data_IF_311520144317
#
_entry.id   IF_311520144317
#
_cell.length_a   1.000
_cell.length_b   1.000
_cell.length_c   1.000
_cell.angle_alpha   90.00
_cell.angle_beta   90.00
_cell.angle_gamma   90.00
#
_symmetry.space_group_name_H-M   'P 1'
#
loop_
_entity.id
_entity.type
_entity.pdbx_description
1 polymer ?
#
# COMPACT_ATOMS: atom_id res chain seq x y z
N UNK A 1 70.12 -33.20 22.32
CA UNK A 1 70.09 -34.41 21.76
C UNK A 1 68.97 -35.47 22.72
N UNK A 2 67.49 -35.46 22.29
CA UNK A 2 66.28 -36.62 22.95
C UNK A 2 65.65 -36.05 23.55
N UNK A 3 64.92 -35.05 23.35
CA UNK A 3 63.31 -35.22 23.99
C UNK A 3 62.85 -36.06 23.26
N UNK A 4 62.34 -36.97 24.39
CA UNK A 4 60.97 -38.35 23.70
C UNK A 4 59.96 -37.59 23.94
N UNK A 5 59.04 -37.43 23.20
CA UNK A 5 57.46 -36.59 23.00
C UNK A 5 56.73 -38.08 23.54
N UNK A 6 55.44 -37.88 23.97
CA UNK A 6 53.92 -38.62 24.02
C UNK A 6 53.33 -38.49 24.98
N UNK A 7 52.75 -37.69 25.26
CA UNK A 7 51.44 -38.03 26.50
C UNK A 7 50.30 -37.87 25.59
N UNK A 8 49.81 -39.31 25.04
CA UNK A 8 48.64 -39.34 24.67
C UNK A 8 47.12 -38.76 25.39
N UNK A 9 46.72 -37.87 24.32
CA UNK A 9 45.49 -37.01 25.22
C UNK A 9 44.16 -37.97 24.52
N UNK A 10 43.56 -38.75 25.23
CA UNK A 10 42.47 -39.56 24.88
C UNK A 10 41.16 -39.05 24.64
N UNK A 11 41.02 -38.40 23.17
CA UNK A 11 39.74 -37.86 22.91
C UNK A 11 38.63 -39.28 23.61
N UNK A 12 38.19 -38.87 24.39
CA UNK A 12 36.73 -39.51 24.88
C UNK A 12 35.83 -39.02 23.42
N UNK A 13 35.68 -39.99 22.73
CA UNK A 13 34.38 -39.85 22.00
C UNK A 13 33.29 -40.08 22.32
N UNK A 14 32.36 -39.27 22.86
CA UNK A 14 31.16 -39.37 23.45
C UNK A 14 30.00 -40.33 22.06
N UNK A 15 30.11 -41.56 22.27
CA UNK A 15 29.24 -41.93 21.38
C UNK A 15 28.07 -41.55 21.90
N UNK A 16 27.18 -41.38 21.42
CA UNK A 16 26.06 -41.35 21.12
C UNK A 16 25.30 -42.59 20.87
N UNK A 17 24.74 -43.54 21.81
CA UNK A 17 24.26 -44.78 22.02
C UNK A 17 22.80 -44.57 21.57
N UNK A 18 22.51 -45.10 20.05
CA UNK A 18 21.75 -45.08 19.23
C UNK A 18 21.18 -46.15 20.09
N UNK A 19 20.52 -46.18 21.38
CA UNK A 19 19.95 -47.20 21.78
C UNK A 19 18.43 -47.14 21.44
N UNK A 20 17.91 -48.17 20.90
CA UNK A 20 16.77 -48.57 20.32
C UNK A 20 15.54 -47.87 21.68
N UNK A 21 14.81 -46.51 20.95
CA UNK A 21 14.05 -45.84 21.88
C UNK A 21 13.00 -47.13 22.36
N UNK A 22 12.22 -47.12 23.54
CA UNK A 22 11.18 -47.82 23.97
C UNK A 22 10.40 -47.42 23.46
N UNK A 23 9.19 -48.00 23.51
CA UNK A 23 7.86 -47.70 22.37
C UNK A 23 7.05 -46.72 23.54
N UNK A 24 7.18 -46.60 24.77
CA UNK A 24 6.35 -45.46 25.91
C UNK A 24 7.31 -44.02 25.45
N UNK A 25 8.67 -44.29 25.13
CA UNK A 25 9.51 -42.89 24.84
C UNK A 25 9.27 -42.50 23.43
N UNK A 26 8.92 -43.04 22.75
CA UNK A 26 8.67 -42.82 20.90
C UNK A 26 7.17 -42.15 21.59
N UNK A 27 6.01 -42.88 22.13
CA UNK A 27 4.70 -41.78 22.13
C UNK A 27 4.72 -41.08 22.71
N UNK A 28 5.66 -40.52 24.12
CA UNK A 28 5.85 -39.33 24.94
C UNK A 28 6.26 -38.09 23.66
N UNK A 29 7.32 -38.97 23.09
CA UNK A 29 8.17 -37.93 21.93
C UNK A 29 7.02 -37.21 20.56
N UNK A 30 6.23 -38.36 20.76
CA UNK A 30 5.20 -37.85 19.40
C UNK A 30 3.84 -36.90 19.82
N UNK A 31 3.87 -37.17 21.08
CA UNK A 31 2.53 -36.69 21.90
C UNK A 31 3.03 -35.13 22.38
N UNK A 32 4.10 -35.11 22.41
CA UNK A 32 5.05 -33.59 22.51
C UNK A 32 5.28 -32.94 21.62
N UNK A 33 5.44 -33.72 20.45
CA UNK A 33 5.60 -32.97 19.35
C UNK A 33 4.20 -32.32 18.46
N UNK A 34 3.03 -33.65 18.58
CA UNK A 34 1.81 -32.89 18.41
C UNK A 34 1.78 -31.88 19.09
N UNK A 35 1.49 -31.54 20.15
CA UNK A 35 0.78 -30.47 21.06
C UNK A 35 1.92 -29.35 20.67
N UNK A 36 2.98 -29.32 20.79
CA UNK A 36 3.87 -28.04 20.18
C UNK A 36 3.59 -27.75 18.57
N UNK A 37 3.33 -28.52 17.55
CA UNK A 37 2.90 -28.33 16.58
C UNK A 37 1.81 -27.43 16.49
N UNK A 38 0.53 -28.15 17.10
CA UNK A 38 -0.65 -27.54 17.51
C UNK A 38 -1.06 -25.88 18.23
N UNK A 39 0.17 -25.91 19.23
CA UNK A 39 0.38 -24.25 19.83
C UNK A 39 1.06 -23.64 18.80
N UNK A 40 1.78 -23.97 17.83
CA UNK A 40 2.38 -23.19 16.81
C UNK A 40 1.69 -23.25 15.98
N UNK A 41 0.69 -23.95 15.40
CA UNK A 41 -0.62 -23.15 14.16
C UNK A 41 -1.44 -22.41 15.06
N UNK A 42 -1.50 -22.22 15.74
CA UNK A 42 -2.25 -21.65 17.11
C UNK A 42 -2.02 -19.90 16.94
N UNK A 43 -0.70 -20.01 16.80
CA UNK A 43 0.23 -18.44 16.87
C UNK A 43 0.44 -18.01 15.71
N UNK A 44 0.80 -19.34 15.21
CA UNK A 44 0.53 -18.18 13.65
C UNK A 44 -0.74 -18.15 12.74
N UNK A 45 -1.38 -18.88 13.24
CA UNK A 45 -2.93 -18.23 12.88
C UNK A 45 -3.25 -16.81 13.59
N UNK A 46 -2.88 -16.80 14.79
CA UNK A 46 -3.09 -15.32 15.31
C UNK A 46 -2.02 -14.30 14.79
N UNK A 47 -1.10 -14.71 14.57
CA UNK A 47 -0.38 -13.72 13.80
C UNK A 47 -0.40 -13.08 12.13
N UNK A 48 -1.17 -14.14 11.40
CA UNK A 48 -1.61 -13.76 9.73
C UNK A 48 -2.69 -13.21 10.00
N UNK A 49 -3.48 -13.11 11.34
CA UNK A 49 -4.70 -12.38 11.87
C UNK A 49 -4.47 -10.97 12.06
N UNK A 50 -4.00 -10.31 12.83
CA UNK A 50 -3.04 -9.36 13.35
C UNK A 50 -2.28 -8.35 12.19
N UNK A 51 -1.98 -8.85 11.38
CA UNK A 51 -1.18 -8.65 10.35
C UNK A 51 -1.93 -7.95 9.12
N UNK A 52 -3.16 -8.89 8.73
CA UNK A 52 -4.22 -8.14 8.19
C UNK A 52 -4.97 -7.01 9.06
N UNK A 53 -5.12 -7.23 10.53
CA UNK A 53 -5.68 -5.90 10.79
C UNK A 53 -4.59 -4.91 11.06
N UNK A 54 -3.92 -4.92 11.13
CA UNK A 54 -2.71 -3.69 10.84
C UNK A 54 -2.77 -3.40 9.40
N UNK A 55 -2.99 -4.18 8.88
CA UNK A 55 -2.58 -3.10 7.26
C UNK A 55 -3.66 -2.78 6.76
N UNK A 56 -5.16 -2.98 7.92
CA UNK A 56 -6.52 -2.04 7.65
C UNK A 56 -6.60 -0.76 8.14
N UNK A 57 -6.25 -1.00 9.40
CA UNK A 57 -5.70 0.27 10.33
C UNK A 57 -4.72 1.57 9.75
N UNK A 58 -3.90 1.13 8.82
CA UNK A 58 -2.91 1.69 8.71
C UNK A 58 -3.37 3.36 7.09
N UNK A 59 -4.66 3.36 6.97
CA UNK A 59 -5.08 4.32 6.25
C UNK A 59 -5.03 5.51 7.04
N UNK A 60 -5.66 6.05 8.04
CA UNK A 60 -5.77 7.08 8.50
C UNK A 60 -4.29 7.56 9.26
N UNK A 61 -3.50 6.19 9.58
CA UNK A 61 -2.33 7.06 9.93
C UNK A 61 -0.76 7.39 9.10
N UNK A 62 -1.10 6.38 7.92
CA UNK A 62 -0.09 6.64 6.60
C UNK A 62 -0.32 7.14 5.56
N UNK A 63 -1.85 6.80 4.76
CA UNK A 63 -2.11 6.26 3.70
C UNK A 63 -2.64 8.17 3.40
N UNK A 64 -3.92 8.40 4.14
CA UNK A 64 -4.45 9.71 4.33
C UNK A 64 -3.28 10.72 4.15
N UNK A 65 -2.71 10.70 5.35
CA UNK A 65 -1.65 11.86 5.47
C UNK A 65 -0.47 11.73 4.16
N UNK A 66 -0.18 10.63 3.51
CA UNK A 66 0.81 10.72 2.15
C UNK A 66 -0.02 11.35 1.38
N UNK A 67 -1.71 11.31 0.98
CA UNK A 67 -2.35 11.78 -0.28
C UNK A 67 -2.68 13.27 -0.23
N UNK A 68 -2.73 13.68 1.28
CA UNK A 68 -2.92 15.27 1.74
C UNK A 68 -1.32 15.90 1.57
N UNK A 69 -0.34 15.36 2.01
CA UNK A 69 0.83 16.01 1.31
C UNK A 69 1.14 16.17 0.20
N UNK A 70 1.09 15.12 -0.92
CA UNK A 70 1.11 15.09 -2.58
C UNK A 70 0.40 15.89 -2.95
N UNK A 71 -1.26 15.77 -2.23
CA UNK A 71 -2.54 17.00 -3.33
C UNK A 71 -1.88 18.19 -2.96
N UNK A 72 -1.66 18.55 -1.85
CA UNK A 72 -1.26 20.17 -1.50
C UNK A 72 -0.11 20.42 -1.97
N UNK A 73 0.53 19.42 -2.29
CA UNK A 73 2.36 20.12 -3.40
C UNK A 73 1.95 19.91 -5.11
N UNK A 74 0.98 19.36 -5.36
CA UNK A 74 1.12 18.82 -6.85
C UNK A 74 -0.30 20.33 -6.91
N UNK A 75 -1.47 20.64 -6.09
CA UNK A 75 -2.64 21.61 -6.62
C UNK A 75 -2.02 22.95 -6.35
N UNK A 76 -1.20 23.02 -5.27
CA UNK A 76 -0.29 24.33 -5.19
C UNK A 76 0.74 24.71 -6.42
N UNK A 77 0.89 24.07 -7.54
CA UNK A 77 1.70 24.30 -8.25
C UNK A 77 1.17 24.38 -9.70
N UNK A 78 0.03 23.84 -10.14
CA UNK A 78 -1.35 23.67 -10.88
C UNK A 78 -1.96 25.76 -11.01
N UNK A 79 -1.55 25.76 -12.03
CA UNK A 79 -2.46 27.51 -12.64
C UNK A 79 -3.83 27.03 -12.68
N UNK A 80 -4.80 26.41 -12.78
CA UNK A 80 -6.02 25.30 -12.80
C UNK A 80 -5.76 24.20 -12.49
N UNK A 81 -7.13 23.53 -12.51
CA UNK A 81 -7.79 22.32 -12.42
C UNK A 81 -8.94 22.25 -12.69
N UNK A 82 -9.17 20.80 -12.64
CA UNK A 82 -10.50 20.47 -13.65
C UNK A 82 -10.72 19.32 -12.92
N UNK A 83 -12.25 18.88 -12.83
CA UNK A 83 -13.12 17.32 -12.43
C UNK A 83 -12.97 16.81 -13.17
N UNK A 84 -13.19 15.49 -13.45
CA UNK A 84 -13.87 14.32 -14.25
C UNK A 84 -14.43 13.26 -13.95
N UNK A 85 -15.50 12.62 -14.25
CA UNK A 85 -16.15 11.67 -13.87
C UNK A 85 -14.89 10.34 -13.68
N UNK A 86 -13.92 9.44 -14.94
CA UNK A 86 -13.11 9.10 -14.88
C UNK A 86 -11.89 9.46 -15.96
N UNK A 87 -11.02 8.60 -15.91
CA UNK A 87 -9.69 8.85 -16.77
C UNK A 87 -9.89 8.75 -18.13
N UNK A 88 -10.92 7.71 -18.64
CA UNK A 88 -11.21 8.50 -20.15
C UNK A 88 -11.98 9.39 -20.69
N UNK A 89 -12.73 9.69 -19.63
CA UNK A 89 -13.42 10.95 -19.87
C UNK A 89 -12.24 12.41 -19.71
N UNK A 90 -11.61 12.05 -18.96
CA UNK A 90 -10.50 13.05 -18.82
C UNK A 90 -9.16 13.08 -20.14
N UNK A 91 -8.79 11.93 -20.67
CA UNK A 91 -8.18 11.56 -21.91
C UNK A 91 -8.89 12.55 -22.67
N UNK A 92 -10.10 11.80 -23.22
CA UNK A 92 -10.84 12.62 -24.04
C UNK A 92 -11.21 14.24 -23.98
N UNK A 93 -11.22 14.68 -23.07
CA UNK A 93 -10.70 16.08 -22.73
C UNK A 93 -12.39 16.56 -22.81
N UNK A 94 -13.35 15.96 -22.29
CA UNK A 94 -14.85 16.04 -22.45
C UNK A 94 -14.77 17.13 -21.66
N UNK A 95 -16.48 17.03 -21.24
CA UNK A 95 -16.29 18.24 -20.06
C UNK A 95 -16.22 18.39 -18.84
N UNK A 96 -16.13 18.88 -17.70
CA UNK A 96 -15.84 18.41 -16.89
C UNK A 96 -16.61 18.68 -15.78
N UNK A 97 -16.84 17.65 -14.81
CA UNK A 97 -17.84 17.61 -13.40
C UNK A 97 -17.68 18.00 -12.56
N UNK A 98 -18.76 18.31 -11.69
CA UNK A 98 -18.89 18.64 -10.54
C UNK A 98 -18.11 17.75 -9.36
N UNK A 99 -18.29 16.80 -9.92
CA UNK A 99 -17.32 15.00 -9.10
C UNK A 99 -16.81 14.41 -9.80
N UNK A 100 -15.77 13.89 -9.29
CA UNK A 100 -15.57 12.69 -10.14
C UNK A 100 -14.30 11.53 -9.39
N UNK A 101 -14.39 10.85 -10.39
CA UNK A 101 -12.80 10.13 -9.86
C UNK A 101 -11.20 10.70 -10.35
N UNK A 102 -10.93 11.60 -11.27
CA UNK A 102 -9.97 12.31 -12.19
C UNK A 102 -10.13 13.59 -11.72
N UNK A 103 -8.97 14.38 -11.38
CA UNK A 103 -8.19 15.44 -11.45
C UNK A 103 -7.17 16.04 -12.37
N UNK A 104 -7.98 16.59 -13.57
CA UNK A 104 -6.92 17.07 -14.48
C UNK A 104 -6.12 18.36 -13.52
N UNK A 105 -4.81 18.42 -13.80
CA UNK A 105 -4.02 20.02 -13.05
C UNK A 105 -3.26 20.41 -14.27
N UNK A 106 -4.00 21.73 -14.66
CA UNK A 106 -2.82 22.75 -15.99
C UNK A 106 -1.95 23.33 -15.23
N UNK A 107 -0.76 23.33 -15.63
CA UNK A 107 0.67 23.95 -15.54
C UNK A 107 1.03 24.76 -16.77
N UNK A 108 1.43 25.62 -16.46
CA UNK A 108 2.75 26.32 -18.02
C UNK A 108 3.66 26.17 -17.50
N UNK A 109 4.66 25.79 -18.24
CA UNK A 109 6.41 25.74 -18.47
C UNK A 109 6.98 26.75 -18.74
N UNK A 110 7.73 27.19 -18.20
CA UNK A 110 8.54 28.57 -18.74
C UNK A 110 8.51 29.91 -19.84
N UNK A 111 8.40 28.44 -21.13
CA UNK A 111 8.20 29.18 -22.89
C UNK A 111 6.28 29.91 -22.35
N UNK A 112 5.52 28.78 -21.69
CA UNK A 112 4.24 29.70 -21.47
C UNK A 112 3.41 28.63 -22.35
N UNK A 113 3.89 27.37 -22.74
CA UNK A 113 3.07 26.31 -22.97
C UNK A 113 2.05 25.47 -21.96
N UNK A 114 0.98 25.30 -22.24
CA UNK A 114 0.24 24.47 -21.00
C UNK A 114 0.27 23.19 -20.96
N UNK A 115 0.93 22.64 -20.03
CA UNK A 115 1.00 20.89 -19.64
C UNK A 115 -0.25 20.31 -19.09
N UNK A 116 -0.47 19.18 -18.93
CA UNK A 116 -1.52 18.77 -18.36
C UNK A 116 -1.14 17.52 -17.61
N UNK A 117 -1.03 17.19 -16.35
CA UNK A 117 -1.33 16.41 -15.51
C UNK A 117 -2.23 15.97 -14.85
N UNK A 118 -2.99 14.97 -13.82
CA UNK A 118 -3.66 14.00 -13.88
C UNK A 118 -3.70 12.93 -12.71
N UNK A 119 -4.84 13.46 -11.82
CA UNK A 119 -4.52 12.64 -10.95
C UNK A 119 -5.92 11.57 -10.60
N UNK A 120 -5.78 10.79 -10.94
CA UNK A 120 -6.81 9.69 -11.00
C UNK A 120 -6.63 8.43 -9.87
N UNK A 121 -8.13 8.21 -9.28
CA UNK A 121 -8.15 6.95 -8.25
C UNK A 121 -8.58 5.48 -9.59
N UNK A 122 -8.24 4.81 -9.12
CA UNK A 122 -8.48 3.42 -10.18
C UNK A 122 -8.70 1.93 -8.68
N UNK A 123 -9.35 1.52 -9.14
CA UNK A 123 -9.59 0.18 -8.29
C UNK A 123 -9.55 -1.26 -9.39
N UNK A 124 -8.17 -1.33 -8.48
CA UNK A 124 -7.38 -2.23 -8.72
C UNK A 124 -8.36 -3.89 -8.93
N UNK A 125 -9.51 -4.39 -9.46
CA UNK A 125 -10.49 -5.45 -9.14
C UNK A 125 -9.62 -6.53 -8.82
N UNK A 126 -8.24 -7.03 -9.43
CA UNK A 126 -7.10 -8.32 -9.08
C UNK A 126 -6.41 -8.20 -7.73
N UNK A 127 -6.14 -7.07 -6.97
CA UNK A 127 -5.85 -6.69 -5.89
C UNK A 127 -6.87 -6.49 -4.56
N UNK A 128 -7.85 -5.95 -5.20
CA UNK A 128 -8.73 -5.08 -4.66
C UNK A 128 -8.32 -3.69 -3.92
N UNK A 129 -7.31 -3.27 -4.18
CA UNK A 129 -6.52 -1.77 -3.83
C UNK A 129 -7.13 -0.80 -4.77
N UNK A 130 -7.64 0.03 -3.95
CA UNK A 130 -7.68 1.61 -4.26
C UNK A 130 -6.35 2.20 -4.90
N UNK A 131 -5.66 2.19 -5.82
CA UNK A 131 -4.68 3.29 -6.03
C UNK A 131 -4.94 4.83 -6.58
N UNK A 132 -4.30 5.81 -6.05
CA UNK A 132 -4.04 6.68 -6.49
C UNK A 132 -2.91 7.11 -7.23
N UNK A 133 -3.17 6.93 -8.62
CA UNK A 133 -2.40 7.24 -9.66
C UNK A 133 -2.33 9.06 -10.21
N UNK A 134 -0.49 9.32 -10.79
CA UNK A 134 -0.38 10.62 -11.47
C UNK A 134 0.52 9.87 -13.03
N UNK A 135 -0.22 11.28 -13.51
CA UNK A 135 -0.39 10.28 -15.08
C UNK A 135 0.03 11.74 -15.71
N UNK A 136 1.33 11.83 -16.24
CA UNK A 136 1.52 12.99 -16.85
C UNK A 136 2.74 12.23 -18.40
N UNK A 137 2.30 13.43 -19.74
CA UNK A 137 3.24 12.98 -20.78
C UNK A 137 4.04 14.45 -21.72
N UNK A 138 3.83 15.58 -20.75
CA UNK A 138 4.66 17.04 -21.07
C UNK A 138 4.48 16.96 -22.08
N UNK A 139 3.00 16.90 -22.39
CA UNK A 139 2.12 17.20 -24.18
C UNK A 139 1.06 17.86 -23.50
N UNK A 140 -0.18 18.74 -24.58
CA UNK A 140 -1.21 19.32 -24.71
C UNK A 140 -2.58 18.33 -23.88
N UNK A 141 -1.93 17.10 -23.05
CA UNK A 141 -3.09 16.37 -22.66
C UNK A 141 -2.94 15.45 -21.44
N UNK A 142 -3.60 14.89 -20.77
CA UNK A 142 -3.14 13.82 -19.88
C UNK A 142 -2.42 12.60 -20.10
N UNK A 143 -1.71 11.63 -19.46
CA UNK A 143 -1.00 10.89 -20.01
C UNK A 143 -1.55 9.83 -20.08
N UNK A 144 -1.02 8.66 -21.01
CA UNK A 144 -2.01 7.47 -21.13
C UNK A 144 -1.90 6.31 -19.84
N UNK A 145 -0.64 6.69 -19.40
CA UNK A 145 -0.46 5.32 -18.13
C UNK A 145 0.08 6.23 -17.29
N UNK A 146 0.29 5.77 -16.09
CA UNK A 146 0.51 6.59 -14.78
C UNK A 146 1.98 6.50 -14.70
N UNK A 147 2.77 7.70 -14.61
CA UNK A 147 3.50 8.04 -14.57
C UNK A 147 4.30 7.56 -12.49
N UNK A 148 3.63 7.21 -11.86
CA UNK A 148 3.58 6.64 -10.51
C UNK A 148 2.91 6.93 -9.44
N UNK A 149 2.73 5.91 -8.40
CA UNK A 149 1.65 5.87 -7.91
C UNK A 149 1.65 6.40 -6.45
N UNK A 150 1.00 7.46 -5.87
CA UNK A 150 1.15 7.92 -4.99
C UNK A 150 0.49 7.38 -3.68
N UNK A 151 -0.18 6.78 -3.94
CA UNK A 151 -0.86 6.01 -2.52
C UNK A 151 -1.74 4.65 -3.13
N UNK A 152 -1.40 3.80 -2.46
CA UNK A 152 -2.82 2.60 -2.52
C UNK A 152 -3.18 1.87 -0.83
N UNK A 153 -4.22 1.45 -1.16
CA UNK A 153 -4.91 0.70 0.45
C UNK A 153 -5.89 0.24 -0.20
N UNK A 154 -6.71 -0.98 0.81
CA UNK A 154 -7.77 -1.45 0.36
C UNK A 154 -8.93 -0.89 0.07
N UNK A 155 -9.85 -1.17 -0.58
CA UNK A 155 -11.07 -0.57 -0.87
C UNK A 155 -11.48 -0.62 0.13
N UNK A 156 -12.88 0.03 0.26
CA UNK A 156 -13.65 -0.01 1.72
C UNK A 156 -14.34 -1.29 1.23
N UNK A 157 -15.18 -1.16 2.37
CA UNK A 157 -16.14 -2.30 2.23
C UNK A 157 -17.18 -2.76 1.50
N UNK A 158 -17.26 -1.21 0.88
CA UNK A 158 -19.26 -1.42 -0.08
C UNK A 158 -18.48 -1.76 -1.52
N UNK A 159 -16.87 -1.62 -1.79
CA UNK A 159 -16.69 -1.90 -3.21
C UNK A 159 -16.44 -1.07 -3.68
N UNK A 160 -16.47 0.50 -3.72
CA UNK A 160 -16.53 1.38 -4.61
C UNK A 160 -14.89 2.07 -4.55
N UNK A 161 -15.13 3.16 -5.29
CA UNK A 161 -13.52 3.12 -5.52
C UNK A 161 -12.46 4.27 -4.22
N UNK A 162 -13.40 4.33 -3.54
CA UNK A 162 -12.39 4.92 -1.94
C UNK A 162 -12.27 6.44 -2.23
N UNK A 163 -12.40 6.84 -3.47
CA UNK A 163 -11.72 8.28 -3.84
C UNK A 163 -13.07 8.91 -4.23
N UNK A 164 -12.81 10.74 -4.28
CA UNK A 164 -14.16 11.36 -4.72
C UNK A 164 -13.04 12.60 -4.31
N UNK A 165 -13.27 13.13 -6.27
CA UNK A 165 -12.74 14.76 -6.03
C UNK A 165 -14.02 15.71 -6.35
N UNK A 166 -14.32 16.43 -5.68
CA UNK A 166 -15.75 17.31 -5.37
C UNK A 166 -15.03 18.86 -5.63
N UNK A 167 -16.08 19.59 -6.38
CA UNK A 167 -16.21 21.24 -5.96
C UNK A 167 -17.02 21.63 -5.25
N UNK A 168 -16.84 21.76 -3.75
CA UNK A 168 -17.23 22.84 -3.08
C UNK A 168 -17.65 23.49 -2.69
N UNK A 169 -18.35 24.77 -2.91
CA UNK A 169 -18.23 25.90 -2.98
C UNK A 169 -17.22 26.85 -3.56
N UNK A 170 -16.70 26.01 -4.24
CA UNK A 170 -14.88 26.79 -5.17
C UNK A 170 -14.08 26.58 -4.63
N UNK A 171 -14.66 25.67 -3.29
CA UNK A 171 -12.81 25.01 -2.44
C UNK A 171 -12.91 23.08 -3.62
N UNK A 172 -12.01 22.76 -3.93
CA UNK A 172 -11.93 21.25 -4.40
C UNK A 172 -11.48 20.51 -2.84
N UNK A 173 -12.71 19.80 -2.90
CA UNK A 173 -12.40 18.58 -1.35
C UNK A 173 -12.32 17.25 -2.50
N UNK A 174 -11.51 16.83 -1.71
CA UNK A 174 -10.83 15.07 -1.73
C UNK A 174 -11.42 14.25 -0.68
N UNK A 175 -12.42 13.52 -1.03
CA UNK A 175 -12.81 12.97 -0.01
C UNK A 175 -12.44 11.24 -0.11
N UNK A 176 -11.49 10.28 0.62
CA UNK A 176 -10.83 9.51 0.75
C UNK A 176 -11.48 8.30 1.68
N UNK A 177 -11.83 6.94 1.32
CA UNK A 177 -12.55 6.10 2.38
C UNK A 177 -11.84 5.00 2.12
N UNK A 178 -11.69 4.80 3.53
CA UNK A 178 -10.28 3.83 3.99
C UNK A 178 -11.38 1.89 4.16
N UNK A 179 -10.50 1.32 4.43
CA UNK A 179 -11.16 -0.48 4.14
C UNK A 179 -12.20 -0.49 5.60
N UNK A 180 -12.04 0.22 6.45
CA UNK A 180 -13.10 0.05 7.56
C UNK A 180 -14.27 0.92 7.45
N UNK A 181 -14.79 1.81 6.16
CA UNK A 181 -15.66 2.62 5.59
C UNK A 181 -14.99 3.99 6.55
N UNK A 182 -13.52 4.06 7.20
CA UNK A 182 -13.33 5.15 7.88
C UNK A 182 -13.02 6.53 6.65
N UNK A 183 -14.01 7.46 7.03
CA UNK A 183 -13.20 8.85 5.80
C UNK A 183 -12.53 10.20 6.42
N UNK A 184 -11.92 10.60 5.20
CA UNK A 184 -11.75 12.06 5.49
C UNK A 184 -11.63 12.70 4.63
N UNK A 185 -11.71 13.95 4.64
CA UNK A 185 -12.26 14.89 3.70
C UNK A 185 -10.60 16.17 3.65
N UNK A 186 -9.98 16.07 2.88
CA UNK A 186 -8.92 17.32 2.77
C UNK A 186 -9.43 18.76 1.29
N UNK A 187 -9.59 19.78 2.00
CA UNK A 187 -9.99 20.76 1.61
C UNK A 187 -8.44 21.44 0.95
N UNK A 188 -8.40 21.57 -0.20
CA UNK A 188 -7.62 22.61 -0.81
C UNK A 188 -7.81 23.47 -2.06
N UNK A 189 -7.36 24.87 -1.76
CA UNK A 189 -7.62 25.51 -2.86
C UNK A 189 -6.38 26.25 -3.84
N UNK A 190 -6.35 26.02 -4.87
CA UNK A 190 -5.40 26.99 -5.74
C UNK A 190 -5.08 28.36 -5.33
N UNK A 191 -4.12 28.88 -4.94
CA UNK A 191 -3.40 30.19 -4.59
C UNK A 191 -3.83 30.91 -5.55
N UNK A 192 -4.39 31.51 -5.53
CA UNK A 192 -4.83 32.99 -6.38
C UNK A 192 -3.79 34.23 -6.73
#
# INVERSE_FOLDING_TARGET
MIINLRRARSSRRGRFHLSGMTLVELTIVIGMMVLLAGLGMGLLSQQVTMAGIIKERNFLVSKAPQVNNMLGRVIQRADRFMIFDDIPAAQAGTQGSASGNALVLVFRDAVGNKQFGMIAAELNKSSGEVELNYYFNGSGRPGDKPLWKIAGWNAPANGENGVTFEMFSGVLETRLVGPLNEEIVYAASAAL
#
